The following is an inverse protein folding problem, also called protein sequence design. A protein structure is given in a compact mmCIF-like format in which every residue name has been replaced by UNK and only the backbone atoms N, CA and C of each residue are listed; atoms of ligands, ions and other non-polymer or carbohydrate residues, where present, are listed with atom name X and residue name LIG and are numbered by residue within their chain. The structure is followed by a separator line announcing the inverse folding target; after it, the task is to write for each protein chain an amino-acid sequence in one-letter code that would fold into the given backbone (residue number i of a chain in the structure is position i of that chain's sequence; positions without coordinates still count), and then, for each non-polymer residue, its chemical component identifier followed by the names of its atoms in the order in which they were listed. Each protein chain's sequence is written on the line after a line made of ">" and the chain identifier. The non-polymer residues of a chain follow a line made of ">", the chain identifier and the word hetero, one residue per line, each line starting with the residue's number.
data_IF_086391722511
#
_entry.id   IF_086391722511
#
_cell.length_a   1.000
_cell.length_b   1.000
_cell.length_c   1.000
_cell.angle_alpha   90.00
_cell.angle_beta   90.00
_cell.angle_gamma   90.00
#
_symmetry.space_group_name_H-M   'P 1'
#
loop_
_entity.id
_entity.type
_entity.pdbx_description
1 polymer ?
#
# COMPACT_ATOMS: atom_id res chain seq x y z
N UNK A 1 -12.25 -14.52 -3.81
CA UNK A 1 -10.99 -15.34 -3.80
C UNK A 1 -10.19 -14.21 -3.08
N UNK A 2 -9.11 -14.89 -2.28
CA UNK A 2 -7.81 -14.24 -1.98
C UNK A 2 -6.73 -14.12 -2.75
N UNK A 3 -6.34 -12.81 -3.10
CA UNK A 3 -4.92 -12.31 -3.80
C UNK A 3 -3.92 -12.92 -2.73
N UNK A 4 -2.68 -13.20 -3.65
CA UNK A 4 -1.14 -13.52 -3.38
C UNK A 4 -0.80 -11.93 -2.99
N UNK A 5 -0.68 -12.05 -1.67
CA UNK A 5 0.25 -10.42 -0.97
C UNK A 5 1.74 -10.56 -1.61
N UNK A 6 2.77 -9.49 -2.43
CA UNK A 6 3.52 -9.65 -2.64
C UNK A 6 4.51 -8.21 -1.88
N UNK A 7 5.35 -8.14 -1.35
CA UNK A 7 6.27 -6.76 -0.89
C UNK A 7 7.13 -6.49 -1.59
N UNK A 8 7.38 -4.63 -1.75
CA UNK A 8 8.62 -4.48 -2.33
C UNK A 8 9.20 -4.47 -1.41
N UNK A 9 11.12 -4.67 -1.45
CA UNK A 9 11.75 -5.02 -0.46
C UNK A 9 11.70 -3.29 0.83
N UNK A 10 11.59 -1.83 -0.11
CA UNK A 10 11.26 -1.37 0.90
C UNK A 10 10.07 -1.23 2.03
N UNK A 11 9.32 -1.77 1.64
CA UNK A 11 8.51 -1.68 2.54
C UNK A 11 8.66 -1.79 4.22
N UNK A 12 9.56 -3.56 4.02
CA UNK A 12 10.02 -3.94 4.96
C UNK A 12 11.46 -3.16 5.60
N UNK A 13 12.65 -2.88 4.95
CA UNK A 13 13.41 -1.94 4.54
C UNK A 13 13.24 -0.52 5.77
N UNK A 14 12.30 0.12 5.08
CA UNK A 14 11.95 1.86 5.18
C UNK A 14 10.76 2.23 5.70
N UNK A 15 10.02 1.06 5.10
CA UNK A 15 8.73 1.84 5.64
C UNK A 15 8.45 1.90 6.90
N UNK A 16 8.15 0.21 7.29
CA UNK A 16 7.71 -0.67 8.66
C UNK A 16 8.36 0.03 9.59
N UNK A 17 10.02 0.07 9.68
CA UNK A 17 10.63 0.46 10.78
C UNK A 17 10.12 2.22 11.51
N UNK A 18 9.38 2.54 10.31
CA UNK A 18 9.13 4.06 10.75
C UNK A 18 7.32 4.47 11.41
N UNK A 19 6.87 3.11 11.47
CA UNK A 19 5.83 3.41 11.46
C UNK A 19 5.82 2.31 13.12
N UNK A 20 4.56 3.04 13.80
CA UNK A 20 4.54 2.65 15.40
C UNK A 20 3.71 1.33 15.70
N UNK A 21 3.95 0.83 16.66
CA UNK A 21 3.25 -0.31 16.44
C UNK A 21 2.12 -0.89 16.77
N UNK A 22 0.91 0.59 17.05
CA UNK A 22 -0.50 0.67 17.02
C UNK A 22 -0.53 1.18 15.48
N UNK A 23 -0.12 1.53 14.89
CA UNK A 23 -0.68 1.82 13.06
C UNK A 23 0.02 0.63 12.24
N UNK A 24 1.09 0.16 12.59
CA UNK A 24 1.34 -1.39 12.20
C UNK A 24 0.31 -2.65 11.97
N UNK A 25 -0.32 -2.59 13.64
CA UNK A 25 -1.57 -3.50 13.58
C UNK A 25 -2.80 -2.79 12.75
N UNK A 26 -3.39 -1.57 12.96
CA UNK A 26 -3.96 -1.57 11.94
C UNK A 26 -3.96 -1.26 10.40
N UNK A 27 -2.63 -1.51 9.90
CA UNK A 27 -2.49 -1.33 8.70
C UNK A 27 -2.59 -2.95 8.23
N UNK A 28 -1.68 -3.82 9.02
CA UNK A 28 -2.17 -5.25 8.83
C UNK A 28 -3.47 -5.81 8.78
N UNK A 29 -4.26 -5.11 9.68
CA UNK A 29 -5.77 -5.72 9.90
C UNK A 29 -6.49 -5.24 8.41
N UNK A 30 -6.37 -3.95 7.80
CA UNK A 30 -6.77 -3.33 6.70
C UNK A 30 -6.09 -4.09 5.41
N UNK A 31 -4.86 -4.42 5.44
CA UNK A 31 -4.59 -5.82 4.25
C UNK A 31 -5.32 -6.95 4.31
N UNK A 32 -5.60 -7.74 5.69
CA UNK A 32 -6.07 -9.01 5.78
C UNK A 32 -7.37 -8.88 5.35
N UNK A 33 -7.79 -7.69 5.98
CA UNK A 33 -9.85 -7.81 6.00
C UNK A 33 -10.02 -6.70 4.61
N UNK A 34 -9.18 -6.03 3.87
CA UNK A 34 -9.95 -5.40 2.78
C UNK A 34 -8.76 -5.70 1.17
N UNK A 35 -7.68 -5.46 1.18
CA UNK A 35 -7.00 -5.47 0.24
C UNK A 35 -6.96 -6.83 -0.03
N UNK A 36 -6.57 -7.77 0.88
CA UNK A 36 -6.51 -9.57 0.46
C UNK A 36 -7.64 -9.68 0.01
N UNK A 37 -9.02 -8.97 -0.35
CA UNK A 37 -10.22 -10.21 -1.10
C UNK A 37 -11.11 -9.07 -1.59
N UNK A 38 -11.14 -7.62 -1.39
CA UNK A 38 -11.89 -6.70 -1.95
C UNK A 38 -11.42 -5.07 -2.50
N UNK A 39 -10.09 -5.17 -2.67
CA UNK A 39 -9.51 -3.95 -2.97
C UNK A 39 -9.60 -2.90 -3.99
N UNK A 40 -10.72 -3.10 -4.69
CA UNK A 40 -11.11 -2.35 -5.82
C UNK A 40 -12.44 -1.67 -4.93
N UNK A 41 -13.03 -2.37 -4.39
CA UNK A 41 -13.90 -1.86 -3.12
C UNK A 41 -13.53 -0.61 -2.32
N UNK A 42 -12.25 -0.68 -1.95
CA UNK A 42 -11.93 -0.14 -0.82
C UNK A 42 -10.78 0.59 -1.03
N UNK A 43 -10.20 0.40 -2.19
CA UNK A 43 -8.86 1.23 -2.63
C UNK A 43 -9.58 2.23 -3.62
N UNK A 44 -8.59 3.27 -3.39
CA UNK A 44 -8.89 4.14 -4.93
C UNK A 44 -7.56 4.07 -5.70
N UNK A 45 -8.01 4.72 -6.87
CA UNK A 45 -6.64 4.75 -7.80
C UNK A 45 -6.05 6.28 -7.46
N UNK A 46 -4.63 5.72 -8.15
CA UNK A 46 -3.35 6.93 -7.85
C UNK A 46 -4.04 7.60 -9.13
N UNK A 47 -3.87 9.06 -8.77
CA UNK A 47 -3.79 10.32 -9.28
C UNK A 47 -2.46 10.46 -10.81
N UNK A 48 -2.71 11.25 -11.58
CA UNK A 48 -1.07 11.71 -12.30
C UNK A 48 -0.28 10.96 -13.05
N UNK A 49 0.64 10.70 -12.76
CA UNK A 49 2.08 9.70 -13.60
C UNK A 49 1.44 8.30 -12.99
N UNK A 50 1.13 7.90 -12.33
CA UNK A 50 1.12 6.62 -11.39
C UNK A 50 0.21 5.49 -11.66
N UNK A 51 -0.09 5.88 -13.20
CA UNK A 51 -1.10 4.68 -13.53
C UNK A 51 -1.20 3.33 -13.29
N UNK A 52 -2.35 2.78 -12.92
CA UNK A 52 -2.34 1.51 -12.46
C UNK A 52 -2.01 0.91 -11.42
N UNK A 53 -1.75 2.48 -10.73
CA UNK A 53 -1.20 2.26 -9.01
C UNK A 53 -2.72 2.53 -8.01
N UNK A 54 -3.16 1.64 -6.94
CA UNK A 54 -4.19 2.34 -6.08
C UNK A 54 -3.39 2.67 -4.62
N UNK A 55 -4.33 3.55 -4.22
CA UNK A 55 -3.99 3.75 -2.39
C UNK A 55 -5.22 2.94 -1.74
N UNK A 56 -4.95 2.64 -0.31
CA UNK A 56 -5.95 2.52 0.55
C UNK A 56 -5.29 3.21 1.58
N UNK A 57 -6.29 3.80 2.30
CA UNK A 57 -6.06 5.13 3.20
C UNK A 57 -6.22 4.00 4.79
N UNK A 58 -5.52 4.23 5.52
CA UNK A 58 -5.63 3.70 6.69
C UNK A 58 -4.55 4.98 7.65
N UNK A 59 -5.59 5.73 8.32
CA UNK A 59 -5.36 6.41 9.46
C UNK A 59 -4.63 7.65 8.33
N UNK A 60 -3.47 8.01 8.96
CA UNK A 60 -2.76 8.91 8.32
C UNK A 60 -1.58 8.28 7.52
N UNK A 61 -1.91 6.76 6.90
CA UNK A 61 -1.18 6.38 6.26
C UNK A 61 -2.04 5.53 4.76
N UNK A 62 -0.93 5.89 3.64
CA UNK A 62 -1.58 5.70 2.56
C UNK A 62 -0.60 4.01 1.87
N UNK A 63 -1.37 2.68 2.34
CA UNK A 63 -0.63 1.67 0.90
C UNK A 63 -1.09 1.58 -0.69
N UNK A 64 0.31 2.04 -1.15
CA UNK A 64 0.28 2.01 -2.35
C UNK A 64 0.56 0.31 -2.89
N UNK A 65 -0.10 0.11 -3.74
CA UNK A 65 -0.14 -1.00 -4.53
C UNK A 65 -0.94 -1.50 -5.61
N UNK A 66 -0.54 -2.50 -6.42
CA UNK A 66 -0.85 -2.53 -8.02
C UNK A 66 -1.45 -4.51 -8.43
N UNK A 67 -2.37 -4.91 -9.16
CA UNK A 67 -3.08 -5.96 -9.17
C UNK A 67 -2.36 -6.46 -10.34
N UNK A 68 -1.84 -7.49 -10.22
CA UNK A 68 -1.29 -8.19 -11.45
C UNK A 68 -2.54 -9.86 -11.50
N UNK A 69 -3.06 -10.45 -12.07
CA UNK A 69 -4.06 -10.62 -11.75
C UNK A 69 -4.62 -11.33 -10.30
N UNK A 70 -4.09 -12.63 -10.28
CA UNK A 70 -4.59 -12.57 -8.62
C UNK A 70 -3.18 -12.39 -7.42
N UNK A 71 -2.33 -11.44 -7.99
CA UNK A 71 -0.82 -11.10 -7.00
C UNK A 71 -1.03 -9.76 -7.12
N UNK A 72 -1.58 -9.36 -5.56
CA UNK A 72 -1.25 -7.78 -5.43
C UNK A 72 0.03 -7.52 -4.68
N UNK A 73 0.71 -6.35 -5.06
CA UNK A 73 2.00 -6.27 -4.74
C UNK A 73 1.80 -4.55 -3.91
N UNK A 74 2.54 -4.84 -2.92
CA UNK A 74 2.67 -3.55 -1.88
C UNK A 74 3.56 -3.05 -2.56
N UNK A 75 3.85 -1.86 -2.94
CA UNK A 75 4.89 -1.32 -3.25
C UNK A 75 5.67 -0.03 -2.05
N UNK A 76 4.56 0.21 -1.11
CA UNK A 76 4.91 1.29 -0.11
C UNK A 76 3.70 1.57 1.31
N UNK A 77 3.91 1.99 2.40
CA UNK A 77 3.32 2.06 3.66
C UNK A 77 3.65 3.58 3.93
N UNK A 78 3.14 4.11 3.92
CA UNK A 78 3.88 5.54 3.61
C UNK A 78 3.03 6.70 4.39
N UNK A 79 3.19 7.32 4.92
CA UNK A 79 2.42 8.69 5.72
C UNK A 79 2.20 9.50 4.66
N UNK A 80 0.66 9.88 4.36
CA UNK A 80 -0.03 10.64 3.46
C UNK A 80 0.69 11.70 3.21
N UNK A 81 1.60 12.35 3.91
CA UNK A 81 1.92 14.14 3.76
C UNK A 81 3.42 13.60 2.83
N UNK A 82 3.97 11.99 2.57
CA UNK A 82 5.27 11.72 1.63
C UNK A 82 4.59 11.12 0.92
N UNK A 83 3.59 10.65 0.56
CA UNK A 83 3.37 9.11 -0.38
C UNK A 83 3.70 9.28 -1.69
N UNK A 84 2.99 10.67 -2.65
CA UNK A 84 3.58 10.85 -3.50
C UNK A 84 4.98 10.58 -4.01
N UNK A 85 5.51 11.73 -3.20
CA UNK A 85 6.98 11.78 -3.53
C UNK A 85 7.86 10.58 -3.04
N UNK A 86 7.91 9.88 -2.03
CA UNK A 86 8.36 9.07 -1.99
C UNK A 86 8.19 7.83 -2.64
N UNK A 87 6.85 7.38 -3.06
CA UNK A 87 6.57 6.33 -4.23
C UNK A 87 7.25 6.69 -5.74
N UNK A 88 6.77 8.09 -5.95
CA UNK A 88 7.32 8.36 -7.48
C UNK A 88 9.20 8.03 -7.77
N UNK A 89 9.73 8.54 -6.16
CA UNK A 89 11.35 7.77 -6.14
C UNK A 89 11.86 6.81 -6.42
N UNK A 90 10.90 6.08 -5.45
CA UNK A 90 10.82 4.02 -5.65
C UNK A 90 10.39 3.73 -6.71
N UNK A 91 9.72 4.19 -7.56
CA UNK A 91 9.22 3.49 -9.07
C UNK A 91 10.45 4.03 -10.04
N UNK A 92 10.85 5.23 -9.67
CA UNK A 92 12.13 5.86 -11.06
C UNK A 92 13.53 5.20 -10.49
#
# INVERSE_FOLDING_TARGET
>A
MAYNLVYHADVEKIDLPRIDKKNKSMIKRAIEERLKTQPEIYAKPLQRTLKGYWKLRVGEFRIVFKIFGNELRIYGIIHRKRVYRDIVKRMT
#
